data_IF_164279446419
#
_entry.id   IF_164279446419
#
_cell.length_a   1.000
_cell.length_b   1.000
_cell.length_c   1.000
_cell.angle_alpha   90.00
_cell.angle_beta   90.00
_cell.angle_gamma   90.00
#
_symmetry.space_group_name_H-M   'P 1'
#
loop_
_entity.id
_entity.type
_entity.pdbx_description
1 polymer ?
#
# COMPACT_ATOMS: atom_id res chain seq x y z
N UNK A 1 -17.60 13.85 0.64
CA UNK A 1 -17.35 13.04 1.28
C UNK A 1 -17.54 12.80 3.01
N UNK A 2 -17.53 13.93 4.13
CA UNK A 2 -18.00 13.36 4.91
C UNK A 2 -18.90 12.64 5.64
N UNK A 3 -20.50 12.78 4.92
CA UNK A 3 -21.99 12.49 5.11
C UNK A 3 -21.83 10.73 4.72
N UNK A 4 -20.79 11.01 3.60
CA UNK A 4 -20.82 9.22 2.89
C UNK A 4 -20.09 8.31 3.60
N UNK A 5 -19.28 8.88 3.84
CA UNK A 5 -18.21 7.50 4.90
C UNK A 5 -18.87 6.98 6.21
N UNK A 6 -20.01 8.39 6.75
CA UNK A 6 -20.61 7.58 7.84
C UNK A 6 -22.14 6.93 7.72
N UNK A 7 -22.67 7.44 6.41
CA UNK A 7 -23.67 6.78 5.81
C UNK A 7 -22.99 5.19 5.42
N UNK A 8 -22.03 5.06 5.17
CA UNK A 8 -22.02 3.72 4.71
C UNK A 8 -21.93 2.68 5.98
N UNK A 9 -21.08 2.90 7.05
CA UNK A 9 -20.50 2.78 8.47
C UNK A 9 -21.87 2.49 8.77
N UNK A 10 -22.46 4.02 8.73
CA UNK A 10 -24.16 3.09 9.51
C UNK A 10 -24.84 2.07 9.25
N UNK A 11 -24.96 2.31 7.64
CA UNK A 11 -25.64 1.15 6.56
C UNK A 11 -24.86 -0.16 6.64
N UNK A 12 -23.40 -0.35 6.97
CA UNK A 12 -22.81 -1.30 7.60
C UNK A 12 -23.56 -1.89 8.93
N UNK A 13 -23.22 -1.04 9.63
CA UNK A 13 -23.75 -1.26 10.98
C UNK A 13 -25.01 -1.96 11.08
N UNK A 14 -26.10 -1.14 10.65
CA UNK A 14 -27.57 -1.47 10.09
C UNK A 14 -27.97 -2.62 9.68
N UNK A 15 -27.17 -3.02 8.32
CA UNK A 15 -27.29 -4.03 7.80
C UNK A 15 -26.84 -5.09 8.71
N UNK A 16 -25.78 -4.83 9.43
CA UNK A 16 -25.38 -6.12 10.66
C UNK A 16 -26.17 -6.58 11.68
N UNK A 17 -27.10 -5.17 11.97
CA UNK A 17 -27.60 -5.75 12.94
C UNK A 17 -29.01 -6.41 12.32
N UNK A 18 -29.51 -5.60 11.41
CA UNK A 18 -30.63 -6.27 10.47
C UNK A 18 -30.44 -8.04 10.59
N UNK A 19 -29.58 -8.55 10.04
CA UNK A 19 -29.09 -10.15 9.24
C UNK A 19 -28.62 -10.82 10.30
N UNK A 20 -28.25 -9.97 11.56
CA UNK A 20 -27.94 -10.69 12.82
C UNK A 20 -28.95 -10.51 13.88
N UNK A 21 -30.37 -10.60 13.54
CA UNK A 21 -31.65 -9.96 14.51
C UNK A 21 -32.10 -11.64 14.76
N UNK A 22 -32.75 -11.36 15.70
CA UNK A 22 -32.60 -13.01 16.96
C UNK A 22 -33.83 -13.61 16.25
N UNK A 23 -34.59 -13.28 14.89
CA UNK A 23 -35.26 -13.88 14.01
C UNK A 23 -34.25 -14.90 12.96
N UNK A 24 -33.13 -14.41 12.61
CA UNK A 24 -32.56 -15.22 11.81
C UNK A 24 -31.06 -16.07 12.95
N UNK A 25 -31.24 -15.63 14.19
CA UNK A 25 -30.31 -16.45 14.84
C UNK A 25 -30.92 -17.67 15.44
N UNK A 26 -32.34 -17.96 15.51
CA UNK A 26 -33.16 -19.06 15.93
C UNK A 26 -32.90 -20.27 14.68
N UNK A 27 -32.05 -19.94 13.41
CA UNK A 27 -32.52 -21.01 12.55
C UNK A 27 -30.89 -21.21 12.32
N UNK A 28 -29.67 -20.73 13.03
CA UNK A 28 -28.61 -20.79 12.59
C UNK A 28 -27.86 -21.20 14.59
N UNK A 29 -27.33 -22.26 14.10
CA UNK A 29 -26.27 -22.30 15.31
C UNK A 29 -25.69 -21.63 15.66
N UNK A 30 -25.10 -20.93 16.75
CA UNK A 30 -24.30 -19.90 17.19
C UNK A 30 -22.40 -20.35 16.88
N UNK A 31 -22.12 -21.57 16.32
CA UNK A 31 -21.10 -21.77 15.60
C UNK A 31 -20.92 -21.43 14.27
N UNK A 32 -22.45 -22.17 13.54
CA UNK A 32 -22.33 -21.75 12.38
C UNK A 32 -22.49 -19.87 11.81
N UNK A 33 -22.53 -19.33 12.45
CA UNK A 33 -22.86 -17.98 12.52
C UNK A 33 -21.60 -16.93 12.72
N UNK A 34 -20.50 -17.46 13.60
CA UNK A 34 -19.26 -17.05 13.45
C UNK A 34 -18.86 -17.17 12.16
N UNK A 35 -18.67 -18.33 11.50
CA UNK A 35 -17.56 -18.95 10.42
C UNK A 35 -18.46 -18.90 9.26
N UNK A 36 -20.09 -18.94 9.26
CA UNK A 36 -20.21 -19.34 8.00
C UNK A 36 -20.74 -18.10 6.95
N UNK A 37 -19.79 -17.84 5.96
CA UNK A 37 -19.70 -16.50 4.73
C UNK A 37 -21.28 -16.34 3.82
N UNK A 38 -21.92 -15.17 4.45
CA UNK A 38 -23.37 -14.36 3.52
C UNK A 38 -23.21 -13.26 2.81
N UNK A 39 -23.70 -13.24 1.82
CA UNK A 39 -24.41 -11.94 1.82
C UNK A 39 -25.14 -10.62 2.38
N UNK A 40 -24.74 -9.49 2.53
CA UNK A 40 -25.94 -8.57 3.31
C UNK A 40 -27.04 -8.57 2.28
N UNK A 41 -27.99 -8.28 3.42
CA UNK A 41 -29.31 -8.11 2.65
C UNK A 41 -30.28 -9.03 1.97
N UNK A 42 -29.55 -10.09 1.28
CA UNK A 42 -30.35 -11.15 1.03
C UNK A 42 -29.71 -12.99 0.62
N UNK A 43 -30.83 -13.39 1.10
CA UNK A 43 -30.01 -14.92 0.87
C UNK A 43 -30.19 -15.62 -0.34
N UNK A 44 -30.54 -15.27 -1.59
CA UNK A 44 -30.59 -15.69 -2.66
C UNK A 44 -30.35 -14.73 -3.62
N UNK A 45 -29.75 -15.08 -4.98
CA UNK A 45 -29.50 -14.69 -6.28
C UNK A 45 -27.21 -14.19 -5.78
N UNK A 46 -26.96 -14.86 -4.93
CA UNK A 46 -25.53 -14.44 -4.34
C UNK A 46 -24.68 -14.35 -5.44
N UNK A 47 -24.80 -14.97 -6.68
CA UNK A 47 -23.48 -15.06 -7.46
C UNK A 47 -23.17 -13.44 -8.75
N UNK A 48 -24.45 -13.12 -8.78
CA UNK A 48 -24.27 -12.12 -9.77
C UNK A 48 -24.28 -10.75 -8.97
N UNK A 49 -24.58 -10.54 -7.76
CA UNK A 49 -24.08 -9.66 -6.72
C UNK A 49 -22.55 -9.42 -6.55
N UNK A 50 -22.19 -10.91 -6.35
CA UNK A 50 -20.78 -10.91 -6.15
C UNK A 50 -20.09 -10.55 -7.38
N UNK A 51 -20.38 -11.22 -8.53
CA UNK A 51 -20.08 -10.66 -9.70
C UNK A 51 -20.02 -9.31 -9.92
N UNK A 52 -20.95 -8.42 -10.09
CA UNK A 52 -21.30 -7.18 -10.47
C UNK A 52 -20.40 -5.80 -8.87
N UNK A 53 -20.45 -6.42 -7.98
CA UNK A 53 -19.73 -6.19 -7.18
C UNK A 53 -18.26 -6.20 -7.26
N UNK A 54 -17.27 -6.83 -7.73
CA UNK A 54 -16.29 -7.54 -8.30
C UNK A 54 -15.33 -6.39 -9.33
N UNK A 55 -16.61 -6.06 -10.12
CA UNK A 55 -16.23 -5.40 -11.24
C UNK A 55 -16.77 -3.99 -10.41
N UNK A 56 -17.27 -3.24 -10.07
CA UNK A 56 -17.22 -2.45 -9.27
C UNK A 56 -15.99 -2.09 -8.38
N UNK A 57 -15.76 -2.98 -7.87
CA UNK A 57 -13.90 -2.82 -7.55
C UNK A 57 -12.87 -2.62 -8.29
N UNK A 58 -13.11 -3.25 -9.56
CA UNK A 58 -12.18 -3.24 -10.54
C UNK A 58 -12.47 -1.76 -11.20
N UNK A 59 -13.36 -1.66 -11.54
CA UNK A 59 -13.80 -0.04 -12.23
C UNK A 59 -12.99 0.99 -10.84
N UNK A 60 -13.25 0.62 -9.69
CA UNK A 60 -12.95 1.72 -8.96
C UNK A 60 -11.13 1.65 -8.86
N UNK A 61 -10.97 0.18 -8.64
CA UNK A 61 -9.06 0.87 -8.79
C UNK A 61 -8.59 1.41 -10.29
N UNK A 62 -9.29 0.68 -11.31
CA UNK A 62 -8.71 1.56 -12.41
C UNK A 62 -8.59 3.46 -12.42
N UNK A 63 -9.93 3.66 -11.82
CA UNK A 63 -10.31 5.08 -11.97
C UNK A 63 -9.25 5.59 -10.95
N UNK A 64 -9.13 5.23 -9.94
CA UNK A 64 -7.77 5.38 -9.13
C UNK A 64 -6.66 5.03 -9.04
N UNK A 65 -6.04 4.37 -9.86
CA UNK A 65 -4.91 4.22 -10.61
C UNK A 65 -4.86 5.44 -11.66
N UNK A 66 -5.40 5.88 -12.83
CA UNK A 66 -5.50 6.71 -13.47
C UNK A 66 -5.05 8.15 -12.72
N UNK A 67 -6.69 8.64 -12.21
CA UNK A 67 -5.96 9.24 -11.47
C UNK A 67 -4.72 9.62 -10.53
N UNK A 68 -4.16 8.68 -9.61
CA UNK A 68 -2.98 8.77 -9.05
C UNK A 68 -1.58 8.96 -9.67
N UNK A 69 -1.48 8.21 -10.84
CA UNK A 69 -0.40 8.67 -11.62
C UNK A 69 -0.41 9.65 -12.34
N UNK A 70 -2.11 10.01 -12.97
CA UNK A 70 -1.71 11.56 -13.72
C UNK A 70 -1.59 12.62 -12.94
N UNK A 71 -2.55 12.44 -11.58
CA UNK A 71 -2.31 13.47 -10.83
C UNK A 71 -1.04 13.76 -10.05
N UNK A 72 0.31 12.71 -9.65
CA UNK A 72 1.50 12.98 -9.68
C UNK A 72 2.56 13.64 -10.36
N UNK A 73 2.06 13.72 -11.94
CA UNK A 73 3.06 14.52 -12.55
C UNK A 73 2.54 15.81 -12.75
N UNK A 74 2.87 16.28 -13.76
CA UNK A 74 3.23 18.10 -13.50
C UNK A 74 1.71 18.64 -14.54
N UNK A 75 0.75 17.60 -15.02
CA UNK A 75 -0.48 17.65 -15.19
C UNK A 75 -1.26 18.73 -14.74
N UNK A 76 -1.09 18.11 -13.19
CA UNK A 76 -1.33 18.93 -12.10
C UNK A 76 -1.41 20.40 -11.72
N UNK A 77 -0.21 20.76 -12.22
CA UNK A 77 0.10 22.10 -12.23
C UNK A 77 0.18 23.31 -13.41
N UNK A 78 -0.07 22.11 -14.66
CA UNK A 78 -0.26 22.76 -15.88
C UNK A 78 -2.19 22.91 -15.92
N UNK A 79 -2.66 21.90 -15.65
CA UNK A 79 -4.49 21.97 -15.40
C UNK A 79 -5.02 22.09 -14.04
N UNK A 80 -4.72 23.21 -13.59
CA UNK A 80 -5.40 22.98 -12.22
C UNK A 80 -7.17 22.87 -11.73
N UNK A 81 -7.17 22.78 -12.85
CA UNK A 81 -8.93 22.58 -12.85
C UNK A 81 -9.49 20.81 -13.25
N UNK A 82 -8.40 20.21 -13.46
CA UNK A 82 -8.26 19.11 -13.15
C UNK A 82 -8.56 18.31 -11.71
N UNK A 83 -7.60 19.12 -10.45
CA UNK A 83 -7.57 18.85 -9.69
C UNK A 83 -8.56 19.65 -8.85
N UNK A 84 -9.16 20.47 -9.11
CA UNK A 84 -10.32 21.32 -8.59
C UNK A 84 -11.44 21.17 -9.06
N UNK A 85 -12.12 20.13 -10.09
CA UNK A 85 -13.00 20.23 -10.30
C UNK A 85 -13.20 18.25 -10.75
N UNK A 86 -12.33 17.78 -11.62
CA UNK A 86 -12.05 16.59 -11.81
C UNK A 86 -11.91 15.31 -10.76
N UNK A 87 -10.84 15.28 -10.13
CA UNK A 87 -10.44 14.66 -9.26
C UNK A 87 -11.41 14.80 -8.15
N UNK A 88 -12.02 15.43 -7.66
CA UNK A 88 -13.23 15.41 -6.65
C UNK A 88 -14.37 14.15 -6.96
N UNK A 89 -14.70 14.34 -8.33
CA UNK A 89 -15.81 13.50 -8.87
C UNK A 89 -15.08 11.96 -9.29
N UNK A 90 -14.38 11.96 -9.48
CA UNK A 90 -13.34 10.53 -9.59
C UNK A 90 -13.52 10.21 -8.14
N UNK A 91 -12.82 10.59 -7.67
CA UNK A 91 -13.00 10.18 -5.81
C UNK A 91 -14.28 10.05 -5.71
N UNK A 92 -15.55 10.30 -5.99
CA UNK A 92 -16.80 10.15 -5.39
C UNK A 92 -17.07 8.41 -6.06
N UNK A 93 -16.47 8.44 -7.35
CA UNK A 93 -16.64 7.24 -8.54
C UNK A 93 -15.90 6.02 -7.14
N UNK A 94 -14.56 6.39 -7.29
CA UNK A 94 -14.08 5.30 -6.44
C UNK A 94 -14.73 5.02 -5.02
N UNK A 95 -15.30 6.20 -4.18
CA UNK A 95 -15.88 5.44 -3.22
C UNK A 95 -17.36 4.85 -3.31
N UNK A 96 -17.89 5.37 -4.52
CA UNK A 96 -18.91 4.66 -4.95
C UNK A 96 -18.89 3.27 -5.20
N UNK A 97 -17.59 2.57 -6.06
CA UNK A 97 -17.66 1.71 -6.28
C UNK A 97 -16.59 0.51 -5.28
N UNK A 98 -16.20 1.35 -4.61
CA UNK A 98 -15.82 0.38 -3.08
C UNK A 98 -16.85 0.26 -2.65
N UNK A 99 -17.72 0.83 -1.89
CA UNK A 99 -19.12 0.77 -1.31
C UNK A 99 -20.05 0.17 -2.02
N UNK A 100 -19.87 0.11 -3.23
CA UNK A 100 -21.02 -0.86 -3.82
C UNK A 100 -20.76 -2.34 -3.40
N UNK A 101 -19.10 -2.70 -3.54
CA UNK A 101 -18.36 -3.98 -3.60
C UNK A 101 -18.74 -4.06 -1.90
N UNK A 102 -18.63 -3.46 -1.42
CA UNK A 102 -18.45 -3.62 0.62
C UNK A 102 -19.98 -4.03 0.85
N UNK A 103 -20.68 -3.23 0.62
CA UNK A 103 -22.16 -3.78 0.53
C UNK A 103 -22.57 -4.64 0.35
N UNK A 104 -22.39 -4.85 -1.04
CA UNK A 104 -23.42 -5.50 -1.90
C UNK A 104 -23.12 -6.25 -2.77
N UNK A 105 -21.65 -6.45 -2.81
CA UNK A 105 -20.98 -7.36 -2.86
C UNK A 105 -19.87 -8.33 -2.86
N UNK A 106 -19.61 -8.20 -1.37
CA UNK A 106 -18.76 -9.09 -0.28
C UNK A 106 -19.88 -10.01 0.56
N UNK A 107 -19.56 -11.41 0.72
CA UNK A 107 -19.73 -12.04 1.90
C UNK A 107 -18.98 -12.07 2.95
N UNK A 108 -20.14 -12.05 4.29
CA UNK A 108 -19.42 -11.87 5.52
C UNK A 108 -20.24 -12.98 6.46
N UNK A 109 -18.65 -13.05 7.49
CA UNK A 109 -19.22 -13.99 8.40
C UNK A 109 -19.70 -13.08 9.91
N UNK A 110 -19.50 -13.28 10.97
CA UNK A 110 -19.52 -12.81 11.83
C UNK A 110 -18.51 -12.12 12.61
N UNK A 111 -17.07 -13.25 12.13
CA UNK A 111 -15.57 -12.92 12.15
C UNK A 111 -15.05 -11.58 11.14
N UNK A 112 -15.71 -12.14 10.16
CA UNK A 112 -14.73 -10.37 9.00
C UNK A 112 -15.84 -9.20 8.86
N UNK A 113 -17.23 -9.57 9.73
CA UNK A 113 -17.57 -7.94 9.77
C UNK A 113 -17.15 -7.61 10.99
N UNK A 114 -16.79 -7.93 12.21
CA UNK A 114 -16.00 -7.37 13.71
C UNK A 114 -14.82 -7.18 12.81
N UNK A 115 -13.97 -8.13 12.23
CA UNK A 115 -12.45 -7.50 11.88
C UNK A 115 -12.28 -6.15 10.70
N UNK A 116 -13.60 -6.32 9.47
CA UNK A 116 -14.15 -4.80 8.70
C UNK A 116 -14.33 -3.63 10.04
N UNK A 117 -15.23 -4.10 10.71
CA UNK A 117 -15.95 -2.85 11.73
C UNK A 117 -14.11 -2.37 12.39
N UNK A 118 -13.38 -2.59 13.00
CA UNK A 118 -12.82 -2.55 13.48
C UNK A 118 -11.95 -1.75 13.18
N UNK A 119 -11.09 -2.31 11.79
CA UNK A 119 -10.63 -1.52 10.88
C UNK A 119 -10.70 -0.43 10.31
N UNK A 120 -12.31 -0.33 9.82
CA UNK A 120 -12.72 0.77 9.82
C UNK A 120 -13.13 1.66 10.60
N UNK A 121 -13.85 1.47 12.01
CA UNK A 121 -13.63 2.18 12.82
C UNK A 121 -12.70 3.17 13.45
N UNK A 122 -11.32 2.52 13.49
CA UNK A 122 -9.90 2.86 14.10
C UNK A 122 -9.44 3.58 12.94
N UNK A 123 -9.04 3.50 11.07
CA UNK A 123 -8.77 3.70 10.06
C UNK A 123 -9.58 5.74 10.14
N UNK A 124 -11.14 5.37 11.03
CA UNK A 124 -12.04 6.52 10.66
C UNK A 124 -11.30 7.69 11.70
N UNK A 125 -11.41 6.49 12.86
CA UNK A 125 -10.48 7.15 14.58
C UNK A 125 -9.29 8.54 14.28
N UNK A 126 -8.26 8.05 13.53
CA UNK A 126 -7.35 7.98 12.71
C UNK A 126 -7.07 9.51 12.08
N UNK A 127 -8.33 9.52 10.87
CA UNK A 127 -9.26 10.66 9.39
C UNK A 127 -9.56 11.50 10.62
N UNK A 128 -10.33 11.14 11.71
CA UNK A 128 -10.92 12.44 12.38
C UNK A 128 -9.57 13.29 12.68
N UNK A 129 -8.91 12.69 13.46
CA UNK A 129 -7.63 13.71 13.78
C UNK A 129 -6.43 13.94 13.14
N UNK A 130 -6.28 13.35 12.36
CA UNK A 130 -5.06 13.81 11.37
C UNK A 130 -5.70 14.25 9.60
N UNK A 131 -7.36 14.09 9.59
CA UNK A 131 -7.35 14.54 8.17
C UNK A 131 -6.48 13.71 6.68
N UNK A 132 -6.14 12.76 7.27
CA UNK A 132 -5.84 12.02 6.39
C UNK A 132 -5.87 10.93 5.13
N UNK A 133 -7.31 11.54 4.40
CA UNK A 133 -7.70 10.68 3.70
C UNK A 133 -7.24 9.63 2.99
N UNK A 134 -6.06 9.65 2.11
CA UNK A 134 -5.35 8.66 1.29
C UNK A 134 -5.26 6.91 2.57
N UNK A 135 -5.00 7.56 3.71
CA UNK A 135 -4.96 6.76 5.02
C UNK A 135 -6.21 5.71 5.14
N UNK A 136 -7.68 6.19 5.12
CA UNK A 136 -8.80 6.00 4.64
C UNK A 136 -9.23 6.00 3.69
N UNK A 137 -8.68 6.21 2.51
CA UNK A 137 -8.87 5.47 1.20
C UNK A 137 -7.95 3.83 1.22
N UNK A 138 -7.40 3.73 1.67
CA UNK A 138 -6.80 2.74 1.70
C UNK A 138 -6.96 1.58 2.16
N UNK A 139 -7.36 1.77 3.96
CA UNK A 139 -8.31 0.83 4.58
C UNK A 139 -9.45 0.69 3.98
N UNK A 140 -10.36 1.34 2.99
CA UNK A 140 -11.77 1.19 2.05
C UNK A 140 -10.75 0.88 1.01
N UNK A 141 -10.47 0.30 0.47
CA UNK A 141 -9.70 -0.42 -0.63
C UNK A 141 -9.55 -1.68 -0.02
N UNK A 142 -8.55 -1.74 1.24
CA UNK A 142 -8.29 -3.53 1.58
C UNK A 142 -9.74 -3.91 1.72
N UNK A 143 -10.83 -3.06 2.94
CA UNK A 143 -11.61 -4.35 3.02
C UNK A 143 -12.92 -4.24 1.94
N UNK A 144 -12.98 -3.60 0.69
CA UNK A 144 -13.31 -3.96 -1.15
C UNK A 144 -12.76 -4.93 -1.36
N UNK A 145 -11.62 -5.15 -1.50
CA UNK A 145 -10.66 -5.94 -2.13
C UNK A 145 -10.81 -7.88 -1.51
N UNK A 146 -11.74 -7.88 -0.60
CA UNK A 146 -12.18 -8.76 -0.18
C UNK A 146 -13.27 -9.91 -1.21
N UNK A 147 -12.79 -11.08 -1.36
CA UNK A 147 -13.28 -12.01 -2.18
C UNK A 147 -13.25 -11.70 -3.91
N UNK A 148 -12.04 -10.39 -4.34
CA UNK A 148 -11.86 -10.83 -5.52
C UNK A 148 -10.04 -11.04 -5.90
N UNK A 149 -10.22 -11.95 -6.67
CA UNK A 149 -8.86 -12.67 -7.28
C UNK A 149 -8.10 -11.17 -7.53
N UNK A 150 -6.77 -11.69 -6.92
CA UNK A 150 -5.46 -10.46 -6.93
C UNK A 150 -4.95 -10.46 -8.52
N UNK A 151 -4.84 -11.76 -9.21
CA UNK A 151 -4.45 -11.71 -10.52
C UNK A 151 -5.46 -10.72 -11.09
N UNK A 152 -6.94 -10.59 -11.29
CA UNK A 152 -8.04 -9.67 -11.26
C UNK A 152 -7.30 -8.24 -11.44
N UNK A 153 -7.08 -7.65 -10.65
CA UNK A 153 -7.19 -6.62 -9.81
C UNK A 153 -5.53 -5.87 -10.52
N UNK A 154 -4.58 -6.93 -10.46
CA UNK A 154 -3.00 -6.59 -11.14
C UNK A 154 -3.43 -6.38 -12.77
N UNK A 155 -4.30 -7.24 -13.37
CA UNK A 155 -4.52 -6.99 -14.60
C UNK A 155 -5.09 -5.55 -15.05
N UNK A 156 -5.97 -4.93 -13.96
CA UNK A 156 -6.95 -4.07 -14.45
C UNK A 156 -5.87 -2.72 -13.76
N UNK A 157 -5.08 -3.26 -12.70
CA UNK A 157 -4.18 -2.14 -12.33
C UNK A 157 -2.86 -1.53 -13.34
N UNK A 158 -2.12 -2.73 -14.12
CA UNK A 158 -1.09 -2.82 -15.13
C UNK A 158 -2.11 -1.72 -16.33
N UNK A 159 -3.31 -2.74 -16.69
CA UNK A 159 -3.79 -1.98 -17.80
C UNK A 159 -4.09 -0.51 -18.29
N UNK A 160 -4.19 -0.22 -16.63
CA UNK A 160 -4.49 1.58 -16.54
C UNK A 160 -3.25 1.86 -16.31
N UNK A 161 -2.39 1.72 -15.51
CA UNK A 161 -1.05 2.05 -14.89
C UNK A 161 -0.39 2.94 -16.19
N UNK A 162 0.07 1.29 -16.95
CA UNK A 162 1.10 1.35 -18.12
C UNK A 162 1.03 2.50 -18.91
N UNK A 163 -0.24 2.86 -19.29
CA UNK A 163 -0.64 3.43 -20.41
C UNK A 163 -0.83 5.12 -20.00
N UNK A 164 -1.26 5.15 -18.90
CA UNK A 164 -1.34 6.17 -18.04
C UNK A 164 -0.27 7.14 -17.70
N UNK A 165 0.90 6.23 -17.43
CA UNK A 165 2.39 6.45 -17.51
C UNK A 165 2.80 6.97 -18.54
N UNK A 166 2.72 5.82 -19.64
CA UNK A 166 2.89 6.36 -20.95
C UNK A 166 2.39 7.56 -21.69
N UNK A 167 1.73 7.77 -21.09
CA UNK A 167 0.30 9.50 -21.33
C UNK A 167 1.09 10.32 -20.77
N UNK A 168 1.51 10.25 -19.97
CA UNK A 168 2.71 11.27 -18.96
C UNK A 168 3.86 11.70 -19.91
N UNK A 169 4.43 9.83 -20.21
CA UNK A 169 6.02 10.75 -21.21
C UNK A 169 5.23 11.42 -22.04
N UNK A 170 4.66 10.91 -23.12
CA UNK A 170 3.83 11.64 -24.19
C UNK A 170 3.72 13.12 -24.04
N UNK A 171 2.71 13.47 -22.96
CA UNK A 171 2.75 14.73 -22.75
C UNK A 171 4.56 15.82 -22.50
N UNK A 172 4.95 14.68 -22.05
CA UNK A 172 6.12 15.46 -20.93
C UNK A 172 7.29 15.55 -21.99
N UNK A 173 7.72 14.84 -23.25
CA UNK A 173 8.62 14.87 -24.37
C UNK A 173 8.18 16.13 -25.31
N UNK A 174 6.30 16.01 -25.64
CA UNK A 174 5.90 16.71 -26.34
C UNK A 174 6.02 18.22 -25.86
N UNK A 175 6.14 18.25 -24.57
CA UNK A 175 6.32 19.41 -24.38
C UNK A 175 4.76 20.44 -23.82
N UNK A 176 4.01 19.44 -23.65
CA UNK A 176 2.51 19.91 -23.10
C UNK A 176 2.58 19.99 -21.58
N UNK A 177 2.90 19.61 -20.98
CA UNK A 177 3.80 19.13 -19.45
C UNK A 177 4.61 19.98 -19.54
N UNK A 178 5.01 21.11 -18.70
CA UNK A 178 6.01 21.82 -18.50
C UNK A 178 7.15 21.21 -17.86
N UNK A 179 8.34 21.18 -18.38
CA UNK A 179 9.91 20.64 -17.64
C UNK A 179 10.26 20.85 -16.19
N UNK A 180 9.80 20.63 -15.61
CA UNK A 180 10.08 20.63 -14.29
C UNK A 180 11.82 21.10 -14.59
N UNK A 181 12.41 22.23 -14.00
CA UNK A 181 13.90 22.32 -13.39
C UNK A 181 14.10 20.93 -12.70
N UNK A 182 15.05 20.51 -13.76
CA UNK A 182 15.76 19.35 -13.09
C UNK A 182 16.17 19.30 -11.56
N UNK A 183 16.16 18.54 -10.49
CA UNK A 183 16.53 18.78 -9.15
C UNK A 183 17.87 18.36 -9.11
N UNK A 184 18.56 19.35 -8.66
CA UNK A 184 20.21 19.00 -9.06
C UNK A 184 20.71 18.64 -7.15
N UNK A 185 21.08 17.69 -7.30
CA UNK A 185 21.65 16.47 -6.28
C UNK A 185 23.45 16.50 -6.27
N UNK A 186 24.47 16.69 -5.66
CA UNK A 186 25.64 16.34 -5.74
C UNK A 186 25.88 16.87 -7.00
N UNK A 187 25.78 18.20 -7.85
CA UNK A 187 26.27 18.39 -8.84
C UNK A 187 25.67 17.79 -9.93
N UNK A 188 24.63 17.29 -10.16
CA UNK A 188 24.15 16.37 -11.08
C UNK A 188 22.95 16.39 -11.36
N UNK A 189 22.26 16.18 -12.37
CA UNK A 189 20.61 16.75 -13.07
C UNK A 189 20.25 15.24 -12.54
N UNK A 190 18.67 15.69 -12.26
CA UNK A 190 17.39 14.04 -12.43
C UNK A 190 16.72 14.78 -13.04
N UNK A 191 16.43 13.54 -14.29
CA UNK A 191 15.13 13.60 -14.93
C UNK A 191 13.94 13.22 -13.98
N UNK A 192 13.31 14.32 -14.40
CA UNK A 192 11.62 14.00 -13.64
C UNK A 192 10.52 13.51 -14.42
N UNK A 193 11.02 13.24 -15.88
CA UNK A 193 10.12 12.34 -16.68
C UNK A 193 8.58 13.11 -16.39
N UNK A 194 8.57 13.88 -16.66
CA UNK A 194 7.23 14.82 -16.46
C UNK A 194 6.64 14.77 -14.81
N UNK A 195 7.16 14.30 -13.65
CA UNK A 195 6.82 14.43 -12.62
C UNK A 195 7.54 15.34 -11.31
N UNK A 196 6.70 15.94 -10.15
CA UNK A 196 7.27 17.19 -9.60
C UNK A 196 8.58 16.40 -9.06
N UNK A 197 9.07 15.31 -8.74
CA UNK A 197 9.91 14.74 -8.46
C UNK A 197 9.99 13.08 -8.45
N UNK A 198 11.64 12.84 -8.81
CA UNK A 198 12.48 11.62 -9.24
C UNK A 198 12.03 10.41 -8.52
N UNK A 199 11.57 10.49 -7.35
CA UNK A 199 11.31 9.52 -6.47
C UNK A 199 9.59 8.92 -6.35
N UNK A 200 9.00 10.16 -7.01
CA UNK A 200 7.46 9.80 -7.62
C UNK A 200 7.22 9.15 -9.00
N UNK A 201 8.20 9.55 -9.72
CA UNK A 201 8.27 8.59 -10.71
C UNK A 201 8.62 7.28 -10.81
N UNK A 202 10.06 7.07 -9.55
CA UNK A 202 10.50 6.04 -9.39
C UNK A 202 9.22 5.05 -8.35
N UNK A 203 8.69 5.76 -7.85
CA UNK A 203 7.46 4.97 -7.33
C UNK A 203 6.84 4.29 -8.13
N UNK A 204 5.81 4.89 -8.88
CA UNK A 204 5.05 4.60 -9.67
C UNK A 204 5.61 3.28 -10.83
N UNK A 205 6.56 3.68 -11.19
CA UNK A 205 7.64 2.52 -11.47
C UNK A 205 7.36 0.96 -10.89
N UNK A 206 8.15 1.42 -9.98
CA UNK A 206 7.71 0.07 -8.65
C UNK A 206 6.64 -0.31 -8.09
N UNK A 207 5.96 0.23 -7.85
CA UNK A 207 4.54 0.02 -7.86
C UNK A 207 4.22 -0.78 -9.44
N UNK A 208 4.18 -0.97 -10.51
CA UNK A 208 4.05 -1.86 -11.90
C UNK A 208 4.42 -2.86 -11.63
N UNK A 209 5.98 -2.44 -11.36
CA UNK A 209 6.55 -3.98 -11.73
C UNK A 209 6.02 -4.73 -10.08
N UNK A 210 5.92 -4.14 -9.18
CA UNK A 210 5.65 -4.83 -8.20
C UNK A 210 3.86 -5.29 -8.59
N UNK A 211 3.41 -4.99 -8.98
CA UNK A 211 1.67 -5.44 -9.82
C UNK A 211 1.78 -6.36 -10.78
N UNK A 212 3.35 -6.17 -11.78
CA UNK A 212 3.88 -7.49 -12.77
C UNK A 212 4.06 -8.83 -11.56
N UNK A 213 4.72 -8.45 -11.18
CA UNK A 213 5.03 -9.73 -10.51
C UNK A 213 4.16 -10.77 -9.81
N UNK A 214 3.10 -9.56 -8.85
CA UNK A 214 2.09 -10.26 -8.23
C UNK A 214 0.75 -11.20 -9.45
N UNK A 215 1.34 -10.60 -10.44
CA UNK A 215 0.45 -11.18 -11.84
C UNK A 215 1.08 -12.74 -12.20
N UNK A 216 2.39 -12.52 -12.41
CA UNK A 216 2.85 -13.43 -13.41
C UNK A 216 3.41 -14.52 -11.87
N UNK A 217 3.19 -13.99 -10.56
CA UNK A 217 3.77 -15.19 -9.60
C UNK A 217 5.17 -16.37 -10.36
N UNK A 218 4.63 -17.68 -9.91
CA UNK A 218 5.28 -18.82 -10.76
C UNK A 218 5.84 -18.77 -11.81
N UNK A 219 5.07 -17.94 -12.58
CA UNK A 219 5.62 -18.15 -14.15
C UNK A 219 6.52 -17.10 -14.45
N UNK A 220 6.92 -16.43 -13.56
CA UNK A 220 7.76 -16.07 -13.80
C UNK A 220 9.39 -16.00 -14.24
N UNK A 221 9.33 -15.74 -15.69
CA UNK A 221 11.12 -16.18 -16.07
C UNK A 221 12.10 -15.70 -16.11
N UNK A 222 12.94 -16.24 -16.09
CA UNK A 222 14.58 -15.63 -16.29
C UNK A 222 14.78 -14.31 -16.92
N UNK A 223 14.55 -14.40 -18.37
CA UNK A 223 14.27 -12.92 -19.04
C UNK A 223 13.44 -11.95 -18.39
N UNK A 224 12.01 -12.58 -17.94
CA UNK A 224 11.55 -11.28 -17.29
C UNK A 224 12.72 -10.70 -16.12
N UNK A 225 13.34 -11.55 -15.17
CA UNK A 225 13.80 -10.88 -13.96
C UNK A 225 14.95 -9.98 -14.72
N UNK A 226 15.80 -10.85 -15.67
CA UNK A 226 16.55 -9.87 -16.68
C UNK A 226 15.95 -8.38 -16.59
N UNK A 227 15.01 -7.99 -17.23
CA UNK A 227 13.74 -6.94 -17.66
C UNK A 227 13.80 -6.36 -16.22
N UNK A 228 13.27 -6.61 -15.60
CA UNK A 228 13.25 -6.43 -14.19
C UNK A 228 14.36 -5.68 -13.42
N UNK A 229 15.57 -6.18 -13.55
CA UNK A 229 16.92 -5.56 -13.17
C UNK A 229 17.58 -4.69 -14.24
N UNK A 230 16.97 -5.01 -15.64
CA UNK A 230 17.59 -3.39 -16.52
C UNK A 230 16.72 -2.36 -16.10
N UNK A 231 15.22 -2.22 -15.66
CA UNK A 231 14.80 -1.07 -15.06
C UNK A 231 15.13 -0.41 -13.76
N UNK A 232 15.46 -1.62 -13.09
CA UNK A 232 16.63 -1.25 -11.55
C UNK A 232 17.60 -0.32 -12.20
N UNK A 233 18.22 -0.40 -13.03
CA UNK A 233 19.74 0.18 -13.53
C UNK A 233 18.93 1.38 -14.39
N UNK A 234 17.92 1.66 -14.90
CA UNK A 234 17.62 2.72 -15.37
C UNK A 234 17.47 3.94 -14.46
N UNK A 235 16.28 2.89 -13.22
CA UNK A 235 15.95 3.74 -12.35
C UNK A 235 16.92 4.74 -11.43
N UNK A 236 18.47 3.81 -11.39
CA UNK A 236 19.69 4.20 -11.11
C UNK A 236 20.37 5.21 -11.80
N UNK A 237 20.36 5.13 -13.33
CA UNK A 237 21.07 6.30 -13.76
C UNK A 237 20.06 7.49 -14.35
N UNK A 238 19.28 7.28 -14.80
CA UNK A 238 18.24 7.97 -15.79
C UNK A 238 17.56 9.23 -14.60
N UNK A 239 16.29 8.70 -13.77
CA UNK A 239 16.02 9.53 -12.69
C UNK A 239 16.79 9.99 -11.60
N UNK A 240 17.94 8.73 -11.60
CA UNK A 240 18.71 8.86 -10.21
C UNK A 240 17.73 8.42 -8.99
N UNK A 241 16.76 8.03 -9.08
CA UNK A 241 15.80 7.48 -7.82
C UNK A 241 16.46 6.43 -7.68
N UNK A 242 17.55 6.53 -6.34
CA UNK A 242 18.42 5.40 -5.73
C UNK A 242 17.02 4.81 -4.60
N UNK A 243 16.29 4.92 -4.23
CA UNK A 243 15.38 4.29 -3.19
C UNK A 243 14.44 3.05 -4.07
N UNK A 244 14.04 3.67 -5.34
CA UNK A 244 13.46 2.71 -6.22
C UNK A 244 14.36 2.15 -6.96
N UNK A 245 15.22 1.92 -7.22
CA UNK A 245 16.34 1.19 -7.52
C UNK A 245 16.90 0.27 -6.98
N UNK A 246 17.21 0.92 -5.83
CA UNK A 246 17.72 0.01 -4.77
C UNK A 246 16.39 -1.35 -4.47
N UNK A 247 15.22 -0.88 -3.98
CA UNK A 247 13.76 -1.59 -4.15
C UNK A 247 13.94 -2.60 -5.31
N UNK A 248 13.86 -2.05 -6.08
CA UNK A 248 13.80 -3.09 -7.60
C UNK A 248 15.03 -4.14 -7.67
N UNK A 249 16.15 -3.45 -7.70
CA UNK A 249 17.50 -4.56 -7.48
C UNK A 249 17.47 -5.58 -6.23
N UNK A 250 16.57 -5.44 -4.84
CA UNK A 250 16.54 -6.36 -3.91
C UNK A 250 15.01 -7.26 -4.29
N UNK A 251 14.26 -6.60 -5.07
CA UNK A 251 13.00 -7.24 -5.55
C UNK A 251 13.34 -8.21 -6.25
N UNK A 252 14.43 -8.28 -7.22
CA UNK A 252 14.99 -9.25 -8.35
C UNK A 252 15.66 -9.94 -7.68
N UNK A 253 16.89 -9.93 -6.62
CA UNK A 253 17.77 -10.61 -5.82
C UNK A 253 16.51 -12.06 -4.75
N UNK A 254 15.36 -11.16 -4.61
CA UNK A 254 14.37 -11.89 -3.36
C UNK A 254 13.55 -12.82 -4.57
N UNK A 255 13.63 -12.47 -5.67
CA UNK A 255 13.17 -13.42 -6.80
C UNK A 255 13.79 -14.35 -7.23
N UNK A 256 15.16 -13.90 -7.37
CA UNK A 256 16.06 -14.87 -8.34
C UNK A 256 16.50 -15.86 -7.39
N UNK A 257 16.78 -15.36 -5.82
CA UNK A 257 16.34 -16.20 -4.74
C UNK A 257 15.39 -17.59 -4.87
N UNK A 258 14.06 -17.04 -4.55
CA UNK A 258 12.99 -17.64 -4.44
C UNK A 258 12.85 -18.69 -5.68
N UNK A 259 13.05 -18.14 -7.15
CA UNK A 259 13.09 -19.82 -7.94
C UNK A 259 14.10 -20.31 -8.17
N UNK A 260 15.40 -20.03 -7.72
CA UNK A 260 16.74 -21.29 -7.37
C UNK A 260 16.02 -22.07 -6.20
N UNK A 261 15.33 -21.60 -4.79
CA UNK A 261 14.81 -22.51 -3.99
C UNK A 261 13.86 -23.14 -4.06
N UNK A 262 12.57 -22.70 -5.00
CA UNK A 262 11.89 -23.72 -5.21
C UNK A 262 11.46 -24.50 -6.60
N UNK A 263 12.92 -24.50 -7.26
CA UNK A 263 13.17 -25.28 -8.68
C UNK A 263 12.47 -26.73 -8.67
N UNK A 264 12.34 -27.19 -7.52
CA UNK A 264 11.87 -28.70 -7.22
C UNK A 264 10.31 -28.65 -6.47
N UNK A 265 9.75 -27.54 -6.83
CA UNK A 265 8.52 -27.19 -6.13
C UNK A 265 8.44 -26.16 -5.37
N UNK A 266 7.11 -25.94 -4.85
CA UNK A 266 6.56 -24.99 -4.07
C UNK A 266 7.20 -25.64 -2.30
N UNK A 267 8.34 -25.11 -1.60
CA UNK A 267 8.83 -25.26 -0.33
C UNK A 267 8.25 -24.52 0.54
N UNK A 268 7.07 -24.69 1.43
CA UNK A 268 6.53 -23.54 2.68
C UNK A 268 7.90 -23.58 3.66
N UNK A 269 7.93 -22.40 4.27
CA UNK A 269 9.25 -22.40 5.07
C UNK A 269 8.34 -23.16 6.35
N UNK A 270 9.68 -23.94 7.03
CA UNK A 270 9.90 -24.31 8.08
C UNK A 270 9.19 -22.75 9.29
N UNK A 271 8.80 -22.96 10.41
CA UNK A 271 8.62 -21.87 11.47
C UNK A 271 9.15 -21.24 11.79
N UNK A 272 10.76 -21.38 12.20
CA UNK A 272 11.73 -20.49 12.38
C UNK A 272 12.06 -19.49 11.25
N UNK A 273 12.33 -19.84 9.68
CA UNK A 273 12.28 -19.22 8.46
C UNK A 273 10.85 -18.10 8.41
N UNK A 274 9.82 -18.92 8.80
CA UNK A 274 8.78 -17.94 8.38
C UNK A 274 8.85 -16.70 9.88
N UNK A 275 9.33 -17.44 10.71
CA UNK A 275 9.50 -16.23 12.23
C UNK A 275 10.35 -15.15 11.73
N UNK A 276 11.02 -15.66 11.25
CA UNK A 276 12.10 -14.73 10.88
C UNK A 276 12.46 -13.73 9.77
N UNK A 277 11.54 -13.94 8.78
CA UNK A 277 10.61 -13.21 7.84
C UNK A 277 9.45 -12.26 8.07
N UNK A 278 9.01 -12.63 9.44
CA UNK A 278 7.84 -11.88 9.94
C UNK A 278 8.74 -11.18 10.93
N UNK A 279 9.85 -11.48 11.47
CA UNK A 279 10.37 -10.49 12.17
C UNK A 279 10.83 -8.97 11.69
N UNK A 280 10.97 -9.16 10.28
CA UNK A 280 11.66 -8.10 9.60
C UNK A 280 10.70 -6.61 9.97
N UNK A 281 9.60 -6.57 10.26
CA UNK A 281 8.64 -5.94 10.49
C UNK A 281 8.79 -4.81 11.52
N UNK A 282 8.74 -6.12 12.73
CA UNK A 282 8.88 -5.40 13.95
C UNK A 282 10.31 -4.67 14.23
N UNK A 283 11.64 -5.37 13.55
CA UNK A 283 12.98 -5.36 13.58
C UNK A 283 13.18 -3.54 12.75
N UNK A 284 12.59 -3.91 11.68
CA UNK A 284 12.53 -2.22 10.97
C UNK A 284 11.95 -1.26 11.31
N UNK A 285 10.85 -1.27 12.45
CA UNK A 285 10.17 -0.67 13.14
C UNK A 285 11.00 0.20 14.43
N UNK A 286 11.10 -0.88 14.78
CA UNK A 286 12.51 -0.59 16.03
C UNK A 286 13.42 -0.03 15.48
N UNK A 287 14.14 -0.05 14.75
CA UNK A 287 15.28 0.37 14.48
C UNK A 287 14.95 2.06 14.05
N UNK A 288 13.32 2.34 13.21
CA UNK A 288 13.07 3.34 12.39
C UNK A 288 12.86 4.20 14.25
N UNK A 289 12.64 3.65 15.24
CA UNK A 289 12.33 4.69 16.34
C UNK A 289 13.67 4.96 17.34
N UNK A 290 14.53 3.70 17.11
CA UNK A 290 15.22 4.10 18.37
C UNK A 290 16.97 4.66 17.53
N UNK A 291 17.27 4.11 16.31
CA UNK A 291 18.15 5.07 15.42
C UNK A 291 17.82 6.72 15.46
N UNK A 292 17.31 7.41 15.88
CA UNK A 292 16.87 8.69 15.79
C UNK A 292 17.66 9.48 17.43
N UNK A 293 17.45 8.01 18.21
CA UNK A 293 17.66 8.81 19.91
C UNK A 293 19.04 8.72 20.04
N UNK A 294 19.85 8.11 19.00
CA UNK A 294 21.31 8.66 19.22
C UNK A 294 21.99 9.57 18.29
N UNK A 295 21.02 10.73 17.66
CA UNK A 295 21.35 11.53 17.20
C UNK A 295 21.83 12.54 18.17
N UNK A 296 23.44 12.89 18.50
CA UNK A 296 23.41 14.16 19.19
C UNK A 296 23.73 15.50 18.08
N UNK A 297 22.32 16.33 18.26
CA UNK A 297 22.55 17.82 17.76
C UNK A 297 21.76 18.41 18.21
N UNK A 298 23.02 19.84 18.08
CA UNK A 298 21.63 21.36 18.24
C UNK A 298 21.30 22.00 16.66
N UNK A 299 19.83 21.88 16.61
CA UNK A 299 19.30 22.64 15.48
C UNK A 299 18.73 21.77 14.09
N UNK A 300 17.96 21.96 13.72
CA UNK A 300 16.59 20.92 12.88
C UNK A 300 17.26 20.22 11.40
N UNK A 301 18.62 21.40 11.14
CA UNK A 301 19.00 21.29 10.10
C UNK A 301 20.56 20.67 9.71
N UNK A 302 21.35 20.28 11.12
CA UNK A 302 22.82 20.49 11.44
C UNK A 302 23.02 19.23 10.65
N UNK A 303 24.39 19.17 10.18
CA UNK A 303 25.52 17.88 9.73
C UNK A 303 25.74 16.86 10.60
N UNK A 304 26.18 17.30 11.83
CA UNK A 304 27.05 16.65 12.68
C UNK A 304 25.66 15.53 13.81
N UNK A 305 25.57 14.57 12.72
CA UNK A 305 25.06 13.03 13.71
C UNK A 305 26.27 12.57 14.57
N UNK A 306 25.77 12.27 15.54
CA UNK A 306 26.49 11.46 16.87
C UNK A 306 27.86 10.69 16.41
N UNK A 307 27.94 9.24 16.47
CA UNK A 307 29.24 8.91 15.69
C UNK A 307 29.10 8.80 14.85
N UNK A 308 30.64 8.38 14.46
CA UNK A 308 31.18 8.81 12.85
C UNK A 308 30.36 7.57 11.96
N UNK A 309 29.64 6.44 12.17
CA UNK A 309 29.05 5.25 11.83
C UNK A 309 28.01 5.68 11.62
N UNK A 310 27.20 6.54 12.53
CA UNK A 310 25.48 6.95 12.32
C UNK A 310 25.73 8.45 11.33
N UNK A 311 26.51 8.99 11.42
CA UNK A 311 26.96 10.18 10.01
C UNK A 311 26.68 9.41 8.55
N UNK A 312 27.85 8.22 8.33
CA UNK A 312 27.44 7.43 7.09
C UNK A 312 26.34 6.94 7.32
N UNK A 313 25.61 6.24 7.80
CA UNK A 313 24.58 5.78 7.69
C UNK A 313 22.82 6.46 7.32
N UNK A 314 23.49 7.71 7.88
CA UNK A 314 22.56 8.90 8.14
C UNK A 314 22.80 8.65 6.32
N UNK A 315 23.62 9.35 6.34
CA UNK A 315 24.17 10.37 4.61
C UNK A 315 23.59 9.46 3.42
N UNK A 316 23.70 7.82 3.92
CA UNK A 316 23.69 6.54 3.46
C UNK A 316 22.04 6.81 2.42
N UNK A 317 21.39 6.73 3.70
CA UNK A 317 19.72 6.98 4.01
C UNK A 317 19.49 8.37 3.45
N UNK A 318 20.49 8.98 3.02
CA UNK A 318 19.73 10.26 2.76
C UNK A 318 19.10 11.38 3.64
N UNK A 319 19.42 11.23 5.12
CA UNK A 319 19.40 11.78 6.19
C UNK A 319 18.05 11.88 6.79
N UNK A 320 17.32 10.51 6.39
CA UNK A 320 16.32 9.75 6.81
C UNK A 320 16.05 9.80 8.60
N UNK A 321 17.32 9.58 9.31
CA UNK A 321 17.51 9.30 10.77
C UNK A 321 17.37 10.87 11.21
N UNK A 322 18.04 12.10 10.89
CA UNK A 322 17.92 13.15 10.88
C UNK A 322 16.81 13.77 10.81
N UNK A 323 15.78 13.37 9.91
CA UNK A 323 14.78 13.68 9.69
C UNK A 323 13.93 13.40 10.66
N UNK A 324 13.95 12.05 10.74
CA UNK A 324 13.12 11.33 12.33
C UNK A 324 13.60 11.87 13.50
N UNK A 325 15.08 12.42 14.21
CA UNK A 325 15.18 13.29 15.27
C UNK A 325 14.43 14.52 15.01
N UNK A 326 14.22 15.09 14.00
CA UNK A 326 13.91 16.49 13.76
C UNK A 326 12.41 16.07 14.39
N UNK A 327 11.46 15.17 13.88
CA UNK A 327 10.20 15.15 14.00
C UNK A 327 10.08 14.60 15.30
N UNK A 328 10.96 14.01 16.28
CA UNK A 328 10.96 13.74 17.52
C UNK A 328 10.88 15.22 18.28
N UNK A 329 11.45 15.87 17.78
CA UNK A 329 12.21 17.61 18.75
C UNK A 329 10.88 18.02 18.66
N UNK A 330 10.05 18.22 17.58
CA UNK A 330 9.28 19.39 17.07
C UNK A 330 7.88 18.71 17.57
N UNK A 331 7.72 17.59 17.57
CA UNK A 331 6.27 16.77 17.76
C UNK A 331 6.01 15.91 19.18
N UNK A 332 5.21 16.27 19.11
CA UNK A 332 4.05 15.12 20.36
C UNK A 332 3.40 14.13 19.46
N UNK A 333 3.92 12.50 20.37
CA UNK A 333 3.04 11.62 19.21
C UNK A 333 1.56 11.43 20.11
N UNK A 334 0.68 11.73 19.25
CA UNK A 334 -0.48 11.37 19.82
C UNK A 334 -1.40 10.01 19.36
N UNK A 335 -1.74 9.92 20.30
CA UNK A 335 -2.64 8.24 20.59
C UNK A 335 -3.44 7.63 18.98
N UNK A 336 -3.92 8.18 18.41
CA UNK A 336 -4.84 8.37 17.01
C UNK A 336 -4.31 9.59 15.90
N UNK A 337 -2.88 10.06 15.77
CA UNK A 337 -2.57 10.80 15.09
C UNK A 337 -2.63 12.36 15.17
N UNK A 338 -2.04 13.32 14.11
CA UNK A 338 -2.84 14.88 14.04
C UNK A 338 -2.46 15.18 12.75
N UNK A 339 -3.23 16.33 12.71
CA UNK A 339 -2.85 17.13 11.33
C UNK A 339 -1.40 18.36 11.63
N UNK A 340 -0.35 17.73 11.06
CA UNK A 340 0.97 18.73 11.14
C UNK A 340 0.38 19.92 9.87
N UNK A 341 0.49 21.16 10.63
CA UNK A 341 0.50 22.62 9.77
C UNK A 341 1.75 22.65 8.80
N UNK A 342 2.98 22.15 9.33
CA UNK A 342 4.08 22.76 8.63
C UNK A 342 4.75 20.67 9.02
N UNK A 343 4.98 20.51 7.83
CA UNK A 343 5.58 19.01 7.44
C UNK A 343 6.77 19.08 7.37
N UNK A 344 7.77 18.20 8.53
CA UNK A 344 8.33 18.29 7.65
C UNK A 344 8.79 16.95 6.73
N UNK A 345 9.89 16.79 6.11
CA UNK A 345 10.13 15.86 4.61
C UNK A 345 10.15 13.89 5.89
N UNK A 346 9.32 13.33 6.06
CA UNK A 346 9.03 12.35 6.57
C UNK A 346 8.59 11.28 6.08
N UNK A 347 9.94 10.84 5.07
CA UNK A 347 10.15 9.79 4.06
C UNK A 347 10.17 8.10 4.34
N UNK A 348 10.78 8.28 6.42
CA UNK A 348 10.35 6.82 7.21
C UNK A 348 8.78 6.33 7.11
N UNK A 349 8.36 5.41 6.43
CA UNK A 349 6.63 5.07 6.40
C UNK A 349 6.49 5.05 8.58
N UNK A 350 7.38 4.11 9.11
CA UNK A 350 7.40 3.86 10.14
C UNK A 350 7.07 5.42 11.17
N UNK A 351 8.06 6.11 10.52
CA UNK A 351 8.34 7.14 11.53
C UNK A 351 6.91 8.66 11.10
N UNK A 352 6.38 8.30 9.81
CA UNK A 352 5.04 8.83 9.16
C UNK A 352 3.77 8.46 9.79
N UNK A 353 4.20 7.01 10.05
CA UNK A 353 2.75 6.60 10.77
C UNK A 353 2.66 7.07 12.30
N UNK A 354 3.92 6.67 12.64
CA UNK A 354 3.65 7.28 14.23
C UNK A 354 3.22 8.61 14.66
N UNK A 355 3.79 9.29 13.52
CA UNK A 355 3.25 10.90 14.25
C UNK A 355 2.09 11.50 13.42
N UNK A 356 1.38 10.97 12.23
CA UNK A 356 0.34 11.56 11.53
C UNK A 356 -0.94 10.70 11.42
N UNK A 357 -0.60 9.14 11.98
CA UNK A 357 -1.74 8.18 12.04
C UNK A 357 -1.60 7.94 13.84
N UNK A 358 -1.00 7.30 14.36
CA UNK A 358 -0.41 7.31 15.89
C UNK A 358 -0.42 6.31 16.11
N UNK A 359 0.02 5.68 17.39
CA UNK A 359 0.71 4.59 17.90
C UNK A 359 -0.53 3.40 17.31
N UNK A 360 -1.62 3.53 17.84
CA UNK A 360 -2.95 2.67 17.42
C UNK A 360 -2.46 1.50 15.90
N UNK A 361 -1.99 2.92 15.20
CA UNK A 361 -2.23 2.40 13.78
C UNK A 361 -1.10 1.65 12.87
N UNK A 362 0.05 2.13 13.85
CA UNK A 362 1.41 1.42 13.95
C UNK A 362 1.64 0.24 14.09
N UNK A 363 0.99 0.32 15.43
CA UNK A 363 0.95 -1.45 15.94
C UNK A 363 0.01 -2.48 15.29
N UNK A 364 -1.22 -1.60 14.71
CA UNK A 364 -2.07 -2.84 13.66
C UNK A 364 -1.34 -3.11 12.19
N UNK A 365 -0.78 -2.09 11.66
CA UNK A 365 -0.26 -1.95 10.39
C UNK A 365 1.43 -2.98 10.71
N UNK A 366 1.69 -3.15 11.45
CA UNK A 366 2.63 -4.28 12.18
C UNK A 366 2.35 -5.47 12.03
N UNK A 367 1.32 -5.41 12.78
CA UNK A 367 0.82 -6.92 13.41
C UNK A 367 0.17 -7.68 11.82
N UNK A 368 -0.62 -6.83 11.03
CA UNK A 368 -0.84 -7.04 9.49
C UNK A 368 0.05 -7.48 8.76
N UNK A 369 1.13 -6.78 8.75
CA UNK A 369 2.30 -7.33 7.91
C UNK A 369 3.09 -8.26 8.34
N UNK A 370 3.34 -8.48 9.76
CA UNK A 370 3.72 -9.49 10.34
C UNK A 370 2.93 -11.03 9.97
N UNK A 371 1.52 -10.96 10.15
CA UNK A 371 0.87 -11.87 10.14
C UNK A 371 0.83 -12.43 8.18
N UNK A 372 0.89 -11.25 7.60
CA UNK A 372 0.63 -11.72 5.93
C UNK A 372 2.21 -12.67 5.95
N UNK A 373 3.36 -11.85 6.25
CA UNK A 373 4.34 -12.15 5.80
C UNK A 373 4.66 -13.47 6.25
N UNK A 374 4.48 -13.80 7.45
CA UNK A 374 4.18 -15.21 8.20
C UNK A 374 3.45 -16.64 7.62
N UNK A 375 2.34 -15.78 7.34
CA UNK A 375 1.67 -16.67 6.48
C UNK A 375 1.86 -17.22 4.90
N UNK A 376 2.44 -16.28 4.24
CA UNK A 376 2.91 -16.09 2.60
C UNK A 376 3.98 -17.17 3.47
N UNK A 377 4.82 -17.01 3.98
CA UNK A 377 5.94 -17.87 4.02
C UNK A 377 5.92 -19.05 4.32
N UNK A 378 4.78 -19.72 5.22
CA UNK A 378 4.59 -20.58 6.07
C UNK A 378 3.50 -21.69 4.48
N UNK A 379 3.48 -20.99 3.74
CA UNK A 379 2.66 -21.51 2.34
C UNK A 379 3.72 -21.79 1.05
N UNK A 380 5.01 -20.69 1.57
CA UNK A 380 5.67 -21.13 0.31
C UNK A 380 5.35 -20.13 -1.13
N UNK A 381 4.72 -18.89 -0.69
CA UNK A 381 4.05 -17.74 -1.57
C UNK A 381 5.41 -16.98 -1.85
N UNK A 382 6.67 -17.29 -2.01
CA UNK A 382 7.62 -16.54 -2.06
C UNK A 382 7.67 -14.94 -3.10
N UNK A 383 6.91 -15.39 -3.86
CA UNK A 383 6.88 -13.83 -4.78
C UNK A 383 5.93 -12.88 -3.77
N UNK A 384 4.87 -12.96 -2.64
CA UNK A 384 4.64 -12.36 -2.09
C UNK A 384 5.49 -11.75 -1.17
N UNK A 385 5.88 -12.38 -0.30
CA UNK A 385 7.29 -12.28 0.38
C UNK A 385 8.13 -11.36 0.01
N UNK A 386 8.74 -11.53 -1.37
CA UNK A 386 9.52 -10.68 -1.82
C UNK A 386 8.89 -9.11 -2.06
N UNK A 387 7.94 -9.40 -2.62
CA UNK A 387 6.83 -7.92 -2.89
C UNK A 387 6.73 -6.92 -1.47
N UNK A 388 6.54 -8.20 -0.44
CA UNK A 388 6.03 -7.05 0.95
C UNK A 388 7.23 -7.07 1.37
N UNK A 389 8.07 -7.84 1.42
CA UNK A 389 9.93 -7.13 2.06
C UNK A 389 10.17 -6.37 1.23
N UNK A 390 10.00 -5.91 0.12
CA UNK A 390 10.21 -5.05 -1.05
C UNK A 390 9.35 -3.72 -0.46
N UNK A 391 8.27 -3.59 -0.12
CA UNK A 391 7.44 -2.77 0.12
C UNK A 391 7.72 -2.08 1.51
N UNK A 392 8.29 -3.01 2.15
CA UNK A 392 9.33 -2.81 3.50
C UNK A 392 10.37 -1.99 3.28
N UNK A 393 11.25 -2.35 2.70
CA UNK A 393 12.41 -1.74 2.10
C UNK A 393 11.98 -0.38 1.48
N UNK A 394 11.11 -0.40 0.62
CA UNK A 394 10.88 0.96 0.29
C UNK A 394 10.24 1.88 1.32
N UNK A 395 9.23 1.63 1.91
CA UNK A 395 8.79 1.86 2.93
C UNK A 395 9.65 2.91 4.00
N UNK A 396 10.70 1.97 4.64
CA UNK A 396 11.52 2.64 5.23
C UNK A 396 12.54 3.99 4.62
N UNK A 397 12.84 3.85 3.39
CA UNK A 397 12.96 5.34 2.53
C UNK A 397 11.85 6.42 2.16
N UNK A 398 10.60 5.65 1.68
CA UNK A 398 9.62 6.43 0.94
C UNK A 398 8.33 6.39 1.54
N UNK A 399 7.54 7.68 2.53
CA UNK A 399 6.46 7.41 2.56
C UNK A 399 5.45 7.59 1.85
N UNK A 400 5.42 7.20 0.53
CA UNK A 400 4.56 6.73 -0.64
C UNK A 400 3.81 5.61 -0.87
N UNK A 401 4.68 4.73 0.09
CA UNK A 401 4.06 3.09 0.32
C UNK A 401 2.72 3.06 1.11
N UNK A 402 2.57 4.48 1.35
CA UNK A 402 0.62 4.22 1.39
C UNK A 402 -0.16 4.75 0.35
N UNK A 403 0.44 4.76 -0.84
CA UNK A 403 -0.78 5.05 -1.44
C UNK A 403 -0.54 3.47 -2.65
N UNK A 404 -1.38 2.98 -3.17
CA UNK A 404 -1.61 1.79 -3.92
C UNK A 404 -1.14 2.26 -4.80
N UNK A 405 -0.83 2.83 -5.69
CA UNK A 405 -0.60 3.14 -6.90
C UNK A 405 1.30 2.92 -7.05
N UNK A 406 2.31 3.34 -5.59
CA UNK A 406 3.11 3.15 -5.27
C UNK A 406 3.66 1.37 -5.20
N UNK A 407 2.27 0.85 -4.37
CA UNK A 407 2.34 -0.55 -3.80
C UNK A 407 1.05 -0.64 -3.69
N UNK A 408 1.14 -1.64 -4.68
CA UNK A 408 -0.28 -2.69 -4.83
C UNK A 408 -0.15 -4.10 -4.35
N UNK A 409 1.59 -4.53 -3.24
CA UNK A 409 1.52 -5.66 -2.84
C UNK A 409 0.70 -5.32 -1.16
N UNK A 410 0.30 -4.26 -0.82
CA UNK A 410 -0.56 -3.57 0.23
C UNK A 410 -1.82 -4.70 0.09
N UNK A 411 -2.24 -4.99 -0.98
CA UNK A 411 -3.40 -5.69 -0.83
C UNK A 411 -3.78 -7.18 -0.32
N UNK A 412 -2.38 -7.42 -0.64
CA UNK A 412 -1.44 -8.61 0.45
C UNK A 412 -1.93 -8.70 2.26
N UNK A 413 -2.42 -7.74 2.53
CA UNK A 413 -2.80 -7.49 3.74
C UNK A 413 -4.17 -7.79 4.10
N UNK A 414 -5.02 -7.52 3.02
CA UNK A 414 -6.52 -8.42 2.84
C UNK A 414 -6.48 -9.74 3.50
N UNK A 415 -5.90 -10.61 3.08
CA UNK A 415 -5.66 -12.06 3.54
C UNK A 415 -5.56 -12.27 5.14
N UNK A 416 -4.50 -10.83 6.06
CA UNK A 416 -4.58 -10.97 7.11
C UNK A 416 -5.01 -10.27 7.84
N UNK A 417 -6.16 -9.26 7.33
CA UNK A 417 -7.26 -9.07 7.63
C UNK A 417 -8.69 -9.72 8.13
N UNK A 418 -8.82 -10.47 6.97
CA UNK A 418 -9.91 -11.39 6.71
C UNK A 418 -9.65 -12.80 7.17
N UNK A 419 -8.28 -13.11 7.59
CA UNK A 419 -8.01 -15.12 7.61
C UNK A 419 -8.87 -15.81 6.64
N UNK A 420 -8.73 -15.07 5.30
CA UNK A 420 -8.99 -15.79 4.17
C UNK A 420 -8.24 -17.01 4.40
N UNK A 421 -8.78 -17.75 3.57
CA UNK A 421 -8.10 -19.31 2.97
C UNK A 421 -7.49 -18.43 2.06
N UNK A 422 -6.66 -18.55 2.38
CA UNK A 422 -5.23 -17.83 1.53
C UNK A 422 -4.76 -18.08 0.33
N UNK A 423 -5.19 -19.53 -0.32
CA UNK A 423 -4.90 -20.11 -1.31
C UNK A 423 -5.66 -19.96 -2.09
N UNK A 424 -7.66 -19.42 -1.96
CA UNK A 424 -8.38 -19.04 -2.86
C UNK A 424 -7.89 -17.65 -3.11
N UNK A 425 -8.05 -16.84 -2.26
CA UNK A 425 -7.46 -15.53 -2.67
C UNK A 425 -6.29 -14.74 -3.56
N UNK A 426 -4.95 -15.43 -3.20
CA UNK A 426 -3.64 -15.83 -4.25
C UNK A 426 -4.02 -16.43 -5.58
N UNK A 427 -4.69 -17.67 -5.10
CA UNK A 427 -4.12 -18.82 -6.04
C UNK A 427 -5.48 -19.05 -7.52
N UNK A 428 -6.06 -18.56 -6.97
CA UNK A 428 -7.72 -19.20 -7.59
C UNK A 428 -7.63 -18.67 -9.09
N UNK A 429 -6.86 -19.50 -10.43
CA UNK A 429 -7.01 -19.12 -11.40
C UNK A 429 -8.33 -19.28 -12.19
N UNK A 430 -8.86 -18.63 -12.92
CA UNK A 430 -10.28 -18.97 -13.41
C UNK A 430 -10.13 -20.04 -14.57
#
# INVERSE_FOLDING_TARGET
>A
MFGFANGLLLLLLAAAVIDFSPVVRRRLSPASWWNDERLLFTPRGGDLRQKYGAWAFLLGVMVYEFLVVFNNSMARENWPWLQTRVSPVLDWVIYLCFGAKILLGTKYSGRSILCAGMLYFVARWVYFNGQNIWWLGLCVALLAAKDVPLRRVMKVFLACGVPTLALVQVLHFAGIIAPNAASERDGSYRLMFGYGHPNTFGGVVLGLLLAWVLLRRAQLTWAELGGLAAVGVFLMVAPKSRSSALCTCLLVLLLALAKLCTRKGPRPAGRLAAGSCAALVPLLAAVSYILPLFVVKIGPWANDIGPGWLKKLDDLLTCRISLAWAAYRMFDIKIAGQFLQEWPALDNIFVYLLYLIGPVMVVLVCALMTAALYGYARRGAWQAVACLVTMLAYGYMESQVIHLTSDPAVLLLCGAVFALPRDKWMFEDE
#
